data_IF_117641899891
#
_entry.id   IF_117641899891
#
_cell.length_a   1.000
_cell.length_b   1.000
_cell.length_c   1.000
_cell.angle_alpha   90.00
_cell.angle_beta   90.00
_cell.angle_gamma   90.00
#
_symmetry.space_group_name_H-M   'P 1'
#
loop_
_entity.id
_entity.type
_entity.pdbx_description
1 polymer ?
#
# COMPACT_ATOMS: atom_id res chain seq x y z
N UNK A 1 -35.47 32.76 45.53
CA UNK A 1 -34.60 32.34 44.49
C UNK A 1 -32.91 32.54 44.18
N UNK A 2 -33.07 30.65 44.22
CA UNK A 2 -31.88 30.15 44.19
C UNK A 2 -31.92 29.15 43.49
N UNK A 3 -32.21 29.01 42.39
CA UNK A 3 -31.56 27.46 41.45
C UNK A 3 -30.74 28.10 40.23
N UNK A 4 -29.79 27.43 40.36
CA UNK A 4 -28.54 28.28 39.08
C UNK A 4 -27.10 27.41 39.75
N UNK A 5 -26.60 26.34 40.20
CA UNK A 5 -25.77 26.08 40.43
C UNK A 5 -25.24 24.23 40.16
N UNK A 6 -26.41 23.31 40.02
CA UNK A 6 -26.63 22.20 39.78
C UNK A 6 -26.20 21.81 38.38
N UNK A 7 -26.67 22.89 37.39
CA UNK A 7 -27.45 21.96 35.99
C UNK A 7 -26.00 21.84 34.76
N UNK A 8 -24.61 22.73 35.16
CA UNK A 8 -23.22 22.84 34.73
C UNK A 8 -22.99 21.61 34.34
N UNK A 9 -23.14 20.18 35.63
CA UNK A 9 -22.11 19.22 35.71
C UNK A 9 -23.24 18.28 34.77
N UNK A 10 -24.44 18.52 34.46
CA UNK A 10 -25.13 17.33 34.09
C UNK A 10 -24.37 17.33 32.49
N UNK A 11 -24.41 18.82 31.87
CA UNK A 11 -24.17 18.47 30.02
C UNK A 11 -22.39 18.51 29.74
N UNK A 12 -21.76 18.17 31.10
CA UNK A 12 -20.34 17.49 30.55
C UNK A 12 -20.40 16.43 30.51
N UNK A 13 -21.27 15.46 30.72
CA UNK A 13 -21.11 13.88 30.56
C UNK A 13 -21.70 14.06 29.13
N UNK A 14 -21.84 14.49 28.35
CA UNK A 14 -21.34 14.15 26.79
C UNK A 14 -20.13 13.84 26.54
N UNK A 15 -20.13 12.97 27.36
CA UNK A 15 -18.60 12.44 26.64
C UNK A 15 -18.64 11.85 25.17
N UNK A 16 -18.12 12.47 25.04
CA UNK A 16 -17.30 12.08 23.49
C UNK A 16 -17.32 10.17 23.58
N UNK A 17 -18.30 9.32 23.62
CA UNK A 17 -18.37 8.21 23.64
C UNK A 17 -17.26 8.06 22.02
N UNK A 18 -15.94 8.39 21.64
CA UNK A 18 -15.41 7.84 20.59
C UNK A 18 -15.45 6.55 20.32
N UNK A 19 -16.70 6.25 19.64
CA UNK A 19 -16.74 5.12 18.89
C UNK A 19 -15.24 4.81 18.23
N UNK A 20 -15.25 3.92 19.16
CA UNK A 20 -13.52 2.85 18.74
C UNK A 20 -14.37 2.29 17.28
N UNK A 21 -13.55 2.41 15.76
CA UNK A 21 -14.12 1.61 14.77
C UNK A 21 -13.89 0.55 14.91
N UNK A 22 -14.68 -0.74 14.34
CA UNK A 22 -14.78 -2.16 14.24
C UNK A 22 -13.65 -2.16 14.12
N UNK A 23 -12.80 -3.61 14.24
CA UNK A 23 -12.10 -4.47 13.31
C UNK A 23 -13.12 -5.43 12.62
N UNK A 24 -12.85 -5.64 11.45
CA UNK A 24 -14.05 -6.63 10.22
C UNK A 24 -12.88 -7.45 9.83
N UNK A 25 -13.67 -8.42 9.24
CA UNK A 25 -12.48 -9.23 8.41
C UNK A 25 -13.40 -9.48 6.80
N UNK A 26 -12.45 -10.01 6.24
CA UNK A 26 -13.08 -10.03 4.50
C UNK A 26 -13.09 -11.59 4.76
N UNK A 27 -14.36 -12.07 3.94
CA UNK A 27 -14.05 -13.74 4.32
C UNK A 27 -14.41 -14.55 3.00
N UNK A 28 -14.79 -13.13 2.00
CA UNK A 28 -15.26 -13.75 0.22
C UNK A 28 -16.65 -14.42 0.18
N UNK A 29 -17.81 -14.18 1.17
CA UNK A 29 -18.49 -14.75 1.66
C UNK A 29 -19.86 -15.03 -0.15
N UNK A 30 -19.77 -13.93 -0.77
CA UNK A 30 -20.45 -13.96 -1.97
C UNK A 30 -19.94 -14.31 -3.49
N UNK A 31 -17.82 -13.31 -3.23
CA UNK A 31 -17.59 -13.12 -4.38
C UNK A 31 -16.22 -12.36 -3.72
N UNK A 32 -15.17 -11.87 -4.78
CA UNK A 32 -13.89 -11.45 -4.29
C UNK A 32 -14.29 -9.76 -4.66
N UNK A 33 -15.68 -9.21 -4.58
CA UNK A 33 -15.81 -7.87 -4.50
C UNK A 33 -15.38 -7.26 -3.16
N UNK A 34 -14.69 -6.44 -3.15
CA UNK A 34 -13.96 -5.74 -1.71
C UNK A 34 -15.41 -5.14 -0.93
N UNK A 35 -15.88 -4.07 -1.78
CA UNK A 35 -17.30 -2.97 -1.62
C UNK A 35 -18.30 -4.11 -1.33
N UNK A 36 -18.45 -5.25 -1.05
CA UNK A 36 -19.86 -5.78 -0.72
C UNK A 36 -19.73 -6.12 0.73
N UNK A 37 -20.85 -5.68 1.28
CA UNK A 37 -21.04 -5.49 2.77
C UNK A 37 -20.94 -7.51 3.07
N UNK A 38 -21.78 -8.60 2.19
CA UNK A 38 -22.11 -9.70 2.55
C UNK A 38 -20.39 -10.40 2.10
N UNK A 39 -19.46 -9.73 2.04
CA UNK A 39 -18.12 -10.27 1.68
C UNK A 39 -17.47 -9.69 3.39
N UNK A 40 -17.93 -9.18 4.04
CA UNK A 40 -17.21 -8.77 5.89
C UNK A 40 -18.11 -9.53 6.64
N UNK A 41 -17.21 -9.85 7.60
CA UNK A 41 -17.37 -11.00 8.95
C UNK A 41 -17.38 -9.23 10.01
N UNK A 42 -17.86 -9.37 10.90
CA UNK A 42 -17.56 -8.35 12.39
C UNK A 42 -16.41 -9.28 13.13
N UNK A 43 -16.34 -8.54 14.38
CA UNK A 43 -15.06 -8.65 14.87
C UNK A 43 -15.49 -10.45 15.85
N UNK A 44 -17.02 -10.74 15.49
CA UNK A 44 -17.11 -11.98 16.16
C UNK A 44 -16.31 -13.20 15.08
N UNK A 45 -16.33 -13.18 14.01
CA UNK A 45 -15.83 -13.80 12.97
C UNK A 45 -17.05 -15.12 12.46
N UNK A 46 -18.38 -15.07 12.76
CA UNK A 46 -19.30 -15.76 12.84
C UNK A 46 -20.58 -14.81 12.23
N UNK A 47 -20.64 -13.75 12.08
CA UNK A 47 -21.57 -12.68 11.80
C UNK A 47 -21.58 -11.96 10.28
N UNK A 48 -21.79 -11.99 9.40
CA UNK A 48 -21.78 -11.19 8.75
C UNK A 48 -22.07 -9.49 8.75
N UNK A 49 -20.50 -8.46 8.33
CA UNK A 49 -20.69 -7.51 9.06
C UNK A 49 -22.04 -6.35 8.11
N UNK A 50 -22.67 -5.74 8.63
CA UNK A 50 -23.43 -4.54 8.45
C UNK A 50 -23.48 -4.00 7.52
N UNK A 51 -21.74 -3.25 7.07
CA UNK A 51 -21.04 -2.80 6.65
C UNK A 51 -19.77 -3.05 5.77
N UNK A 52 -19.30 -2.45 5.12
CA UNK A 52 -18.05 -2.39 4.70
C UNK A 52 -17.14 -1.23 5.47
N UNK A 53 -15.64 -1.73 5.94
CA UNK A 53 -14.77 -0.96 6.39
C UNK A 53 -15.19 0.59 5.94
N UNK A 54 -14.99 1.57 6.69
CA UNK A 54 -14.85 2.78 6.55
C UNK A 54 -13.68 3.14 7.32
N UNK A 55 -13.47 5.14 7.42
CA UNK A 55 -12.40 5.63 7.96
C UNK A 55 -11.86 5.51 9.58
N UNK A 56 -12.87 5.06 10.38
CA UNK A 56 -12.53 4.56 11.70
C UNK A 56 -12.33 2.94 11.84
N UNK A 57 -12.45 2.21 10.83
CA UNK A 57 -12.26 0.68 10.92
C UNK A 57 -10.70 0.55 10.56
N UNK A 58 -10.54 -0.83 11.26
CA UNK A 58 -9.40 -2.23 10.91
C UNK A 58 -10.21 -2.55 10.02
N UNK A 59 -9.45 -2.72 8.79
CA UNK A 59 -10.28 -3.74 7.91
C UNK A 59 -8.97 -5.22 7.70
N UNK A 60 -9.38 -6.12 7.97
CA UNK A 60 -8.35 -7.34 7.92
C UNK A 60 -8.54 -7.99 6.67
N UNK A 61 -7.47 -8.52 6.23
CA UNK A 61 -7.50 -9.38 4.64
C UNK A 61 -6.51 -11.22 5.50
N UNK A 62 -7.31 -11.75 5.76
CA UNK A 62 -5.62 -13.01 6.03
C UNK A 62 -6.60 -14.57 6.14
N UNK A 63 -6.06 -15.48 5.31
CA UNK A 63 -6.46 -16.70 5.02
C UNK A 63 -7.66 -17.99 5.67
N UNK A 64 -7.23 -17.67 7.12
CA UNK A 64 -7.99 -18.89 7.59
C UNK A 64 -9.89 -18.42 7.70
N UNK A 65 -9.71 -17.10 7.56
CA UNK A 65 -11.01 -16.22 7.17
C UNK A 65 -11.53 -16.42 5.48
N UNK A 66 -10.39 -16.53 4.62
CA UNK A 66 -10.60 -15.68 3.51
C UNK A 66 -11.13 -17.40 2.54
N UNK A 67 -12.10 -17.33 1.60
CA UNK A 67 -12.32 -18.63 0.81
C UNK A 67 -11.86 -17.94 -0.41
N UNK A 68 -12.07 -16.11 -1.34
CA UNK A 68 -11.67 -16.11 -2.04
C UNK A 68 -10.79 -14.56 -2.02
N UNK A 69 -9.55 -14.56 -2.57
CA UNK A 69 -8.90 -13.05 -2.95
C UNK A 69 -9.45 -12.12 -2.71
N UNK A 70 -9.75 -10.48 -2.11
CA UNK A 70 -10.42 -9.53 -2.43
C UNK A 70 -9.57 -9.11 -3.42
N UNK A 71 -10.43 -8.42 -4.04
CA UNK A 71 -10.58 -7.54 -5.48
C UNK A 71 -11.35 -6.17 -5.36
N UNK A 72 -10.29 -4.77 -5.47
CA UNK A 72 -10.28 -3.93 -5.87
C UNK A 72 -10.59 -3.11 -7.29
N UNK A 73 -11.79 -3.19 -7.88
CA UNK A 73 -11.79 -2.66 -9.49
C UNK A 73 -12.36 -1.46 -9.49
N UNK A 74 -13.19 -1.12 -8.56
CA UNK A 74 -14.20 0.09 -8.84
C UNK A 74 -13.25 1.46 -6.74
N UNK A 75 -13.62 2.14 -7.34
CA UNK A 75 -13.83 3.35 -6.02
C UNK A 75 -14.07 2.56 -4.53
N UNK A 76 -13.37 1.94 -3.56
CA UNK A 76 -13.75 1.63 -2.49
C UNK A 76 -13.91 2.55 -1.11
N UNK A 77 -14.67 2.32 -0.36
CA UNK A 77 -14.11 2.91 0.81
C UNK A 77 -12.93 3.55 1.39
N UNK A 78 -12.39 4.55 1.99
CA UNK A 78 -11.80 5.12 2.91
C UNK A 78 -11.61 4.18 4.27
N UNK A 79 -10.34 3.61 4.62
CA UNK A 79 -10.33 2.55 5.77
C UNK A 79 -9.32 3.68 6.66
N UNK A 80 -9.28 3.51 7.90
CA UNK A 80 -8.86 4.04 9.11
C UNK A 80 -7.22 3.22 9.16
N UNK A 81 -7.40 1.68 8.83
CA UNK A 81 -6.13 0.85 8.89
C UNK A 81 -6.70 -0.40 7.56
N UNK A 82 -6.06 -0.63 7.30
CA UNK A 82 -6.16 -2.01 6.59
C UNK A 82 -4.89 -2.78 6.39
N UNK A 83 -5.07 -4.07 6.78
CA UNK A 83 -3.92 -5.16 6.76
C UNK A 83 -3.91 -6.39 5.96
N UNK A 84 -3.18 -6.18 5.14
CA UNK A 84 -2.91 -7.69 4.39
C UNK A 84 -2.48 -8.60 5.04
N UNK A 85 -2.33 -10.09 5.41
CA UNK A 85 -1.79 -10.67 6.10
C UNK A 85 -1.16 -10.09 7.79
N UNK A 86 -1.70 -10.15 8.84
CA UNK A 86 -1.66 -9.52 10.01
C UNK A 86 -2.08 -10.52 11.33
N UNK A 87 -0.64 -10.74 12.25
CA UNK A 87 -0.72 -11.93 13.40
C UNK A 87 -1.13 -13.15 13.24
N UNK A 88 -0.84 -13.59 11.43
CA UNK A 88 -1.62 -15.00 11.75
C UNK A 88 -3.31 -15.52 11.40
N UNK A 89 -3.18 -15.81 9.77
CA UNK A 89 -2.80 -15.97 8.81
C UNK A 89 -2.28 -15.21 7.64
N UNK A 90 -1.75 -15.70 6.54
CA UNK A 90 -1.64 -15.22 5.15
C UNK A 90 -2.31 -14.25 4.83
N UNK A 91 -1.77 -13.10 3.95
CA UNK A 91 -3.35 -12.59 3.46
C UNK A 91 -2.90 -12.02 1.92
N UNK A 92 -3.99 -11.47 0.83
CA UNK A 92 -3.53 -11.20 -0.26
C UNK A 92 -5.20 -10.32 -0.87
N UNK A 93 -4.55 -9.25 -1.47
CA UNK A 93 -5.14 -8.27 -1.95
C UNK A 93 -4.99 -8.24 -3.15
N UNK A 94 -5.84 -7.76 -4.70
CA UNK A 94 -5.62 -7.51 -5.71
C UNK A 94 -5.99 -6.13 -6.28
N UNK A 95 -5.52 -4.92 -6.27
CA UNK A 95 -6.28 -3.86 -6.93
C UNK A 95 -5.94 -3.70 -8.46
N UNK A 96 -7.16 -3.62 -9.57
CA UNK A 96 -7.11 -3.61 -10.83
C UNK A 96 -7.23 -2.13 -11.19
N UNK A 97 -6.74 -2.16 -12.56
CA UNK A 97 -7.47 -0.78 -13.05
C UNK A 97 -8.83 -0.60 -12.94
N UNK A 98 -9.16 0.66 -12.59
CA UNK A 98 -10.12 1.34 -12.24
C UNK A 98 -10.43 1.43 -10.38
N UNK A 99 -9.79 0.39 -9.89
CA UNK A 99 -9.84 0.16 -8.21
C UNK A 99 -9.05 1.27 -7.68
N UNK A 100 -9.65 2.20 -6.65
CA UNK A 100 -9.07 3.02 -6.05
C UNK A 100 -9.36 3.02 -4.44
N UNK A 101 -8.62 2.78 -2.95
CA UNK A 101 -8.88 3.22 -1.98
C UNK A 101 -7.93 4.05 -1.26
N UNK A 102 -7.88 5.04 -0.23
CA UNK A 102 -7.48 5.74 0.63
C UNK A 102 -7.35 4.74 2.16
N UNK A 103 -5.85 3.91 1.98
CA UNK A 103 -5.79 3.10 3.24
C UNK A 103 -4.78 4.00 4.16
N UNK A 104 -5.33 4.77 5.45
CA UNK A 104 -4.90 5.66 6.26
C UNK A 104 -3.65 4.92 6.67
N UNK A 105 -3.73 4.01 7.14
CA UNK A 105 -2.45 2.87 7.31
C UNK A 105 -2.78 1.82 6.57
N UNK A 106 -1.68 1.54 5.79
CA UNK A 106 -1.67 0.07 5.09
C UNK A 106 -0.82 -0.83 5.65
N UNK A 107 -0.62 -1.83 5.80
CA UNK A 107 0.57 -3.11 6.96
C UNK A 107 0.22 -4.22 5.87
N UNK A 108 1.35 -4.55 5.32
CA UNK A 108 1.46 -5.94 4.42
C UNK A 108 2.08 -6.59 4.92
N UNK A 109 1.46 -8.06 5.46
CA UNK A 109 2.38 -8.61 5.85
C UNK A 109 3.13 -7.72 7.44
N UNK A 110 2.07 -7.61 8.32
CA UNK A 110 2.82 -7.60 9.54
C UNK A 110 2.92 -8.97 10.72
N UNK A 111 3.78 -9.00 11.29
CA UNK A 111 4.10 -10.44 11.48
C UNK A 111 3.16 -11.85 11.16
N UNK A 112 3.06 -11.87 9.89
CA UNK A 112 2.52 -12.94 9.26
C UNK A 112 2.70 -12.55 7.50
N UNK A 113 2.78 -13.16 6.39
CA UNK A 113 3.00 -12.98 4.98
C UNK A 113 1.72 -12.42 4.44
N UNK A 114 1.93 -11.24 3.78
CA UNK A 114 0.78 -10.21 2.86
C UNK A 114 1.33 -10.24 1.63
N UNK A 115 0.49 -10.01 1.29
CA UNK A 115 0.86 -10.10 -0.25
C UNK A 115 -0.21 -8.72 -1.11
N UNK A 116 0.07 -7.51 -1.95
CA UNK A 116 -0.21 -6.70 -2.62
C UNK A 116 -0.53 -6.69 -3.92
N UNK A 117 -0.92 -7.38 -4.60
CA UNK A 117 -0.70 -7.23 -5.85
C UNK A 117 -1.79 -6.15 -6.98
N UNK A 118 -1.00 -5.26 -7.38
CA UNK A 118 -0.99 -3.68 -8.54
C UNK A 118 -0.99 -3.78 -9.79
N UNK A 119 -2.23 -4.28 -10.49
CA UNK A 119 -1.88 -4.51 -12.13
C UNK A 119 -2.75 -3.31 -12.75
N UNK A 120 -3.20 -2.01 -11.96
CA UNK A 120 -3.83 -0.80 -11.63
C UNK A 120 -3.96 -0.20 -10.91
N UNK A 121 -4.99 0.94 -10.93
CA UNK A 121 -5.69 1.75 -9.74
C UNK A 121 -4.92 2.18 -9.18
N UNK A 122 -5.05 3.23 -7.75
CA UNK A 122 -4.86 3.44 -6.59
C UNK A 122 -4.85 3.15 -5.64
N UNK A 123 -3.69 2.80 -4.86
CA UNK A 123 -3.93 2.92 -3.37
C UNK A 123 -2.96 3.95 -2.51
N UNK A 124 -3.69 5.01 -1.60
CA UNK A 124 -2.84 5.79 -1.11
C UNK A 124 -3.04 5.58 0.45
N UNK A 125 -2.37 6.74 1.17
CA UNK A 125 -2.90 7.08 2.79
C UNK A 125 -1.48 7.27 3.33
N UNK A 126 -1.56 7.23 4.96
CA UNK A 126 -0.90 8.57 5.53
C UNK A 126 0.80 7.37 6.16
N UNK A 127 0.43 6.52 5.76
CA UNK A 127 1.26 5.29 6.75
C UNK A 127 1.28 4.04 6.11
N UNK A 128 2.78 2.93 5.59
CA UNK A 128 2.56 2.29 4.52
C UNK A 128 3.73 1.40 5.41
N UNK A 129 3.67 0.44 5.57
CA UNK A 129 4.28 -1.16 6.46
C UNK A 129 4.29 -2.06 5.53
N UNK A 130 5.40 -2.57 5.12
CA UNK A 130 5.61 -3.95 4.75
C UNK A 130 6.99 -4.73 4.97
N UNK A 131 6.43 -5.96 5.21
CA UNK A 131 6.74 -6.78 6.28
C UNK A 131 7.44 -6.66 7.41
N UNK A 132 6.25 -6.06 7.83
CA UNK A 132 6.19 -5.49 9.79
C UNK A 132 6.73 -6.42 10.41
N UNK A 133 7.58 -6.19 11.95
CA UNK A 133 6.84 -6.93 13.39
C UNK A 133 7.50 -8.59 12.56
N UNK A 134 8.61 -8.60 12.30
CA UNK A 134 8.95 -10.12 11.79
C UNK A 134 8.44 -10.73 10.43
N UNK A 135 7.28 -10.05 10.01
CA UNK A 135 6.03 -10.73 8.81
C UNK A 135 7.19 -10.26 7.49
N UNK A 136 6.79 -11.08 6.61
CA UNK A 136 7.08 -10.90 5.41
C UNK A 136 5.90 -9.91 4.56
N UNK A 137 6.43 -8.58 3.74
CA UNK A 137 5.26 -7.95 3.19
C UNK A 137 6.06 -7.95 1.58
N UNK A 138 5.09 -8.13 0.42
CA UNK A 138 4.88 -8.24 -0.80
C UNK A 138 4.27 -7.13 -1.67
N UNK A 139 4.87 -6.18 -1.82
CA UNK A 139 3.80 -5.29 -3.29
C UNK A 139 4.40 -5.70 -4.45
N UNK A 140 3.43 -5.96 -5.15
CA UNK A 140 3.73 -6.60 -7.00
C UNK A 140 3.15 -5.30 -7.89
N UNK A 141 3.57 -4.53 -8.23
CA UNK A 141 3.12 -3.50 -9.20
C UNK A 141 3.07 -3.79 -10.54
N UNK A 142 2.29 -3.74 -11.62
CA UNK A 142 2.50 -3.66 -12.71
C UNK A 142 1.53 -2.68 -13.59
N UNK A 143 1.70 -2.43 -14.79
CA UNK A 143 0.78 -1.65 -15.26
C UNK A 143 0.62 -0.80 -15.78
N UNK A 144 -0.41 0.40 -14.73
CA UNK A 144 -0.75 1.69 -14.52
C UNK A 144 -0.99 2.07 -12.95
N UNK A 145 -0.04 1.02 -12.29
CA UNK A 145 -0.68 1.00 -10.89
C UNK A 145 0.03 2.11 -10.46
N UNK A 146 -0.71 2.74 -9.22
CA UNK A 146 0.38 3.90 -8.22
C UNK A 146 -0.22 3.60 -6.71
N UNK A 147 0.82 3.86 -6.13
CA UNK A 147 1.01 3.20 -4.72
C UNK A 147 1.73 4.58 -4.04
N UNK A 148 0.75 5.37 -3.15
CA UNK A 148 1.03 6.65 -2.48
C UNK A 148 1.02 6.85 -1.06
N UNK A 149 2.29 7.36 -0.38
CA UNK A 149 2.01 7.29 1.36
C UNK A 149 3.19 8.66 1.40
N UNK A 150 3.02 8.78 2.47
CA UNK A 150 4.12 9.70 3.14
C UNK A 150 5.22 9.45 4.13
N UNK A 151 6.48 9.65 3.70
CA UNK A 151 7.72 9.15 4.36
C UNK A 151 7.80 8.89 5.83
N UNK A 152 7.33 10.47 6.19
CA UNK A 152 7.05 10.25 8.09
C UNK A 152 6.91 8.81 8.85
N UNK A 153 5.98 8.29 8.44
CA UNK A 153 5.10 7.03 8.16
C UNK A 153 5.16 5.77 7.34
N UNK A 154 6.66 5.61 6.87
CA UNK A 154 6.92 4.56 5.78
C UNK A 154 7.67 3.80 6.30
N UNK A 155 7.76 2.62 6.61
CA UNK A 155 8.71 1.32 6.92
C UNK A 155 8.59 0.28 5.97
N UNK A 156 9.76 -0.17 5.38
CA UNK A 156 9.94 -1.30 4.96
C UNK A 156 10.93 -2.40 5.45
N UNK A 157 10.52 -3.38 6.15
CA UNK A 157 11.03 -4.33 7.01
C UNK A 157 11.77 -5.09 6.75
N UNK A 158 13.16 -6.10 7.67
CA UNK A 158 13.50 -6.80 6.53
C UNK A 158 13.49 -7.48 5.50
N UNK A 159 12.10 -7.61 5.96
CA UNK A 159 11.53 -9.03 4.70
C UNK A 159 10.38 -8.29 3.79
N UNK A 160 10.43 -6.74 3.70
CA UNK A 160 9.69 -5.69 3.37
C UNK A 160 10.29 -5.68 1.66
N UNK A 161 9.30 -5.77 0.42
CA UNK A 161 9.81 -5.86 -0.56
C UNK A 161 8.54 -5.04 -1.42
N UNK A 162 9.14 -4.14 -2.02
CA UNK A 162 7.90 -3.42 -3.39
C UNK A 162 8.69 -3.74 -4.81
N UNK A 163 7.97 -4.69 -5.81
CA UNK A 163 8.46 -5.22 -6.93
C UNK A 163 7.65 -4.50 -7.96
N UNK A 164 8.65 -3.83 -8.61
CA UNK A 164 8.00 -2.98 -9.88
C UNK A 164 8.20 -3.37 -11.47
N UNK A 165 7.08 -3.35 -12.19
CA UNK A 165 7.33 -3.25 -13.15
C UNK A 165 6.32 -2.22 -14.29
N UNK A 166 6.50 -2.55 -15.64
CA UNK A 166 6.01 -1.19 -16.72
C UNK A 166 5.93 0.02 -16.23
N UNK A 167 4.41 0.54 -16.09
CA UNK A 167 4.31 2.06 -15.79
C UNK A 167 4.19 2.28 -14.34
N UNK A 168 4.29 1.52 -13.44
CA UNK A 168 3.90 1.30 -12.26
C UNK A 168 4.42 2.53 -11.44
N UNK A 169 3.65 3.24 -10.73
CA UNK A 169 4.73 4.25 -9.49
C UNK A 169 4.64 4.61 -7.93
N UNK A 170 5.55 4.52 -7.43
CA UNK A 170 5.79 4.57 -6.26
C UNK A 170 5.84 5.64 -5.48
N UNK A 171 5.03 6.25 -4.92
CA UNK A 171 5.13 7.63 -4.43
C UNK A 171 5.56 7.60 -3.27
N UNK A 172 6.32 8.58 -2.45
CA UNK A 172 6.60 8.40 -1.04
C UNK A 172 6.91 10.36 -1.24
N UNK A 173 5.57 10.93 -0.26
CA UNK A 173 5.42 12.39 -0.12
C UNK A 173 7.09 12.80 0.94
N UNK A 174 7.48 13.46 1.29
CA UNK A 174 8.07 14.11 1.95
C UNK A 174 9.80 13.58 2.13
N UNK A 175 9.86 12.57 1.12
CA UNK A 175 11.34 11.93 1.08
C UNK A 175 12.16 12.40 0.85
N UNK A 176 13.43 12.83 1.40
CA UNK A 176 15.02 13.32 1.06
C UNK A 176 15.13 12.36 0.13
N UNK A 177 16.54 13.13 -0.86
CA UNK A 177 16.96 12.22 -2.33
C UNK A 177 17.56 10.75 -1.37
N UNK A 178 18.95 11.28 -0.48
CA UNK A 178 19.65 10.28 0.16
C UNK A 178 18.61 9.27 1.01
N UNK A 179 17.79 9.55 1.19
CA UNK A 179 16.74 8.21 2.03
C UNK A 179 16.03 7.05 0.98
N UNK A 180 15.67 8.28 -0.57
CA UNK A 180 15.09 7.26 -1.64
C UNK A 180 16.21 6.56 -2.26
N UNK A 181 17.49 6.96 -2.09
CA UNK A 181 18.83 6.31 -2.66
C UNK A 181 18.59 4.54 -1.94
N UNK A 182 18.85 4.70 -0.90
CA UNK A 182 19.08 3.90 0.13
C UNK A 182 18.11 2.96 -0.05
N UNK A 183 16.77 3.17 -0.52
CA UNK A 183 15.55 2.24 -0.53
C UNK A 183 15.56 1.33 -1.65
N UNK A 184 16.81 2.19 -2.71
CA UNK A 184 16.82 1.39 -4.02
C UNK A 184 17.90 0.57 -3.59
N UNK A 185 19.36 0.86 -2.88
CA UNK A 185 20.58 0.12 -2.88
C UNK A 185 20.25 -1.15 -1.77
N UNK A 186 19.26 -0.99 -0.82
CA UNK A 186 19.27 -2.10 0.30
C UNK A 186 18.39 -2.69 -0.37
N UNK A 187 17.98 -3.18 -1.87
CA UNK A 187 16.93 -4.18 -2.62
C UNK A 187 15.65 -3.88 -2.09
N UNK A 188 14.78 -2.80 -1.54
CA UNK A 188 13.60 -2.51 -1.26
C UNK A 188 12.87 -2.48 -2.09
N UNK A 189 12.94 -1.91 -2.29
CA UNK A 189 12.46 -1.57 -4.06
C UNK A 189 13.20 -2.03 -5.33
N UNK A 190 12.65 -3.01 -5.79
CA UNK A 190 13.15 -3.70 -6.89
C UNK A 190 12.44 -3.39 -8.47
N UNK A 191 13.00 -3.51 -9.61
CA UNK A 191 12.46 -3.49 -11.07
C UNK A 191 12.27 -5.21 -10.94
N UNK A 192 11.19 -5.79 -10.52
CA UNK A 192 10.54 -7.06 -10.91
C UNK A 192 10.59 -7.49 -12.44
N UNK A 193 10.97 -8.70 -12.86
CA UNK A 193 11.31 -9.30 -14.54
C UNK A 193 12.01 -8.18 -14.75
N UNK A 194 12.99 -8.16 -14.36
CA UNK A 194 14.35 -7.40 -14.75
C UNK A 194 15.00 -8.85 -15.47
N UNK A 195 14.76 -8.83 -16.71
CA UNK A 195 15.56 -9.71 -17.58
C UNK A 195 16.64 -8.20 -17.73
N UNK A 196 17.91 -8.83 -18.03
CA UNK A 196 18.99 -8.00 -17.92
C UNK A 196 18.61 -6.76 -18.56
N UNK A 197 18.76 -5.62 -17.50
CA UNK A 197 18.69 -4.18 -18.14
C UNK A 197 17.55 -3.19 -17.73
N UNK A 198 16.61 -3.86 -16.75
CA UNK A 198 15.57 -2.53 -15.99
C UNK A 198 16.17 -1.96 -14.65
N UNK A 199 15.87 -1.05 -14.37
CA UNK A 199 16.38 -0.39 -13.12
C UNK A 199 15.01 0.65 -12.81
N UNK A 200 15.24 0.78 -11.25
CA UNK A 200 14.23 1.78 -10.53
C UNK A 200 15.21 3.22 -10.68
N UNK A 201 14.61 4.30 -11.21
CA UNK A 201 14.98 5.52 -11.18
C UNK A 201 14.07 6.29 -10.02
N UNK A 202 14.80 7.36 -9.29
CA UNK A 202 13.45 8.19 -8.58
C UNK A 202 13.63 9.51 -9.04
N UNK A 203 12.80 10.48 -8.95
CA UNK A 203 12.59 12.00 -9.07
C UNK A 203 11.64 12.32 -8.50
N UNK A 204 12.35 13.80 -8.23
CA UNK A 204 11.51 14.59 -7.21
C UNK A 204 10.67 15.54 -8.06
N UNK A 205 9.27 15.57 -7.13
CA UNK A 205 8.54 15.89 -8.24
C UNK A 205 7.86 17.57 -7.06
N UNK A 206 8.10 18.27 -7.50
CA UNK A 206 8.32 19.80 -6.74
C UNK A 206 7.06 19.96 -6.48
N UNK A 207 6.24 20.32 -7.28
CA UNK A 207 4.55 20.08 -7.87
C UNK A 207 3.59 20.17 -6.82
N UNK A 208 4.31 18.36 -6.75
CA UNK A 208 3.72 17.48 -5.46
C UNK A 208 4.49 17.23 -4.36
N UNK A 209 4.90 17.27 -3.96
CA UNK A 209 5.97 17.10 -2.54
C UNK A 209 6.37 15.37 -2.46
N UNK A 210 6.92 15.31 -3.18
CA UNK A 210 6.86 13.31 -3.35
C UNK A 210 8.17 13.15 -4.14
N UNK A 211 8.71 11.97 -4.08
CA UNK A 211 9.56 11.17 -4.79
C UNK A 211 8.69 10.28 -5.54
N UNK A 212 9.19 10.16 -6.97
CA UNK A 212 8.50 9.39 -7.68
C UNK A 212 9.44 7.98 -7.83
N UNK A 213 9.06 6.58 -7.92
CA UNK A 213 10.02 5.82 -7.96
C UNK A 213 9.31 5.02 -9.26
N UNK A 214 10.25 5.14 -10.66
CA UNK A 214 9.60 4.18 -11.67
C UNK A 214 10.45 3.36 -12.67
N UNK A 215 9.84 2.42 -12.72
CA UNK A 215 11.01 1.36 -13.94
C UNK A 215 11.16 2.33 -14.94
N UNK A 216 13.02 2.15 -15.59
CA UNK A 216 13.34 2.40 -16.80
C UNK A 216 13.39 1.30 -17.28
N UNK A 217 13.13 0.78 -18.65
CA UNK A 217 13.18 -0.08 -19.66
C UNK A 217 14.57 0.08 -20.03
N UNK A 218 15.35 -0.39 -20.69
CA UNK A 218 16.88 -0.43 -20.85
C UNK A 218 16.39 0.32 -22.06
N UNK A 219 17.01 1.49 -22.72
CA UNK A 219 16.67 2.06 -23.65
C UNK A 219 17.22 1.31 -25.42
N UNK A 220 16.13 0.63 -25.76
CA UNK A 220 16.36 -0.13 -27.07
C UNK A 220 17.54 -0.36 -28.07
N UNK A 221 18.10 1.19 -27.86
CA UNK A 221 19.13 1.52 -28.41
C UNK A 221 20.46 0.65 -27.83
N UNK A 222 20.38 -0.09 -26.98
CA UNK A 222 21.34 -0.65 -26.18
C UNK A 222 21.63 -2.26 -27.27
N UNK A 223 20.36 -3.01 -26.89
CA UNK A 223 20.34 -3.99 -27.69
C UNK A 223 20.54 -4.07 -28.71
N UNK A 224 20.49 -2.72 -29.91
CA UNK A 224 20.80 -2.53 -31.53
C UNK A 224 22.30 -2.57 -31.93
N UNK A 225 22.67 -1.50 -30.34
CA UNK A 225 24.60 -1.32 -30.89
C UNK A 225 25.46 -2.55 -30.35
N UNK A 226 24.69 -3.34 -29.58
CA UNK A 226 25.24 -4.72 -29.41
C UNK A 226 25.05 -5.96 -30.23
N UNK A 227 23.86 -5.46 -31.24
CA UNK A 227 24.00 -6.35 -32.66
C UNK A 227 24.33 -5.97 -33.36
N UNK A 228 24.99 -4.70 -33.43
CA UNK A 228 25.46 -3.67 -34.37
C UNK A 228 27.25 -3.93 -34.81
N UNK A 229 27.59 -4.86 -33.94
CA UNK A 229 29.22 -5.10 -33.63
C UNK A 229 30.05 -3.84 -33.29
N UNK A 230 29.96 -2.76 -33.37
CA UNK A 230 30.64 -1.46 -33.22
C UNK A 230 31.22 -1.14 -31.75
N UNK A 231 32.25 -1.79 -30.93
CA UNK A 231 32.62 -1.23 -29.70
C UNK A 231 33.11 0.43 -29.01
N UNK A 232 31.49 1.02 -28.76
CA UNK A 232 32.00 2.10 -28.54
C UNK A 232 31.45 2.35 -26.69
N UNK A 233 32.93 1.91 -25.95
CA UNK A 233 32.83 2.55 -24.81
C UNK A 233 32.39 3.75 -24.28
N UNK A 234 31.07 3.61 -24.37
CA UNK A 234 30.63 4.53 -23.69
C UNK A 234 30.95 5.51 -22.32
N UNK A 235 32.09 5.93 -21.42
CA UNK A 235 32.11 5.98 -20.05
C UNK A 235 31.29 7.33 -20.10
N UNK A 236 29.72 7.01 -19.18
CA UNK A 236 28.78 8.56 -18.59
C UNK A 236 29.72 9.09 -17.01
N UNK A 237 30.28 10.11 -17.94
CA UNK A 237 30.33 10.73 -17.19
C UNK A 237 29.36 11.68 -15.95
N UNK A 238 29.03 11.19 -15.04
CA UNK A 238 27.98 12.01 -13.89
C UNK A 238 28.61 12.84 -13.71
N UNK A 239 27.96 14.28 -13.87
CA UNK A 239 28.52 15.64 -13.05
C UNK A 239 27.34 16.00 -11.98
N UNK A 240 27.78 15.98 -10.78
CA UNK A 240 27.00 16.04 -10.08
C UNK A 240 27.07 17.82 -9.67
N UNK A 241 25.57 17.88 -10.03
CA UNK A 241 25.13 19.56 -9.48
C UNK A 241 24.34 19.32 -8.30
#
# INVERSE_FOLDING_TARGET
MKISKYLVIAALLAGTISAQGAQIYFRGGIDADYTKVGNWLSNDFATVSAYVPGLDDIAEIHSGVILVTPVISSSAPDVGTLHIGSNSPEGSLIVVDGGSIDAGTLRVGQAAIGTLTMTGGLVEGALLNVGYNGGTGIVDMSGNSILHYNQVDFTLGASGVVNMEDNAKFRVSSISGAAADALIDNGNILAANAGAGKFIEWNWIPTGGYVEYTVIPEPATLGMVALLGGGLLWIRRRSKV
#
